data_IF_101356187267
#
_entry.id   IF_101356187267
#
_cell.length_a   1.000
_cell.length_b   1.000
_cell.length_c   1.000
_cell.angle_alpha   90.00
_cell.angle_beta   90.00
_cell.angle_gamma   90.00
#
_symmetry.space_group_name_H-M   'P 1'
#
loop_
_entity.id
_entity.type
_entity.pdbx_description
1 polymer ?
#
# COMPACT_ATOMS: atom_id res chain seq x y z
N UNK A 1 -26.25 -16.76 -35.57
CA UNK A 1 -25.46 -16.32 -34.77
C UNK A 1 -25.81 -16.20 -33.11
N UNK A 2 -24.63 -16.64 -32.62
CA UNK A 2 -24.58 -16.37 -31.31
C UNK A 2 -24.34 -15.22 -30.76
N UNK A 3 -25.27 -15.15 -29.42
CA UNK A 3 -24.72 -13.61 -28.57
C UNK A 3 -24.21 -14.18 -27.51
N UNK A 4 -23.00 -14.01 -27.60
CA UNK A 4 -22.08 -14.03 -26.37
C UNK A 4 -22.94 -12.57 -25.21
N UNK A 5 -23.48 -13.25 -24.47
CA UNK A 5 -23.93 -12.57 -23.52
C UNK A 5 -22.46 -12.57 -22.15
N UNK A 6 -21.75 -11.41 -22.66
CA UNK A 6 -20.56 -10.95 -21.26
C UNK A 6 -21.53 -10.86 -20.51
N UNK A 7 -22.24 -11.88 -19.77
CA UNK A 7 -22.41 -11.63 -18.03
C UNK A 7 -21.89 -11.15 -17.24
N UNK A 8 -21.69 -9.80 -17.09
CA UNK A 8 -21.39 -8.87 -16.01
C UNK A 8 -21.21 -9.51 -14.79
N UNK A 9 -20.43 -10.17 -14.39
CA UNK A 9 -20.46 -10.59 -12.88
C UNK A 9 -20.13 -9.68 -12.15
N UNK A 10 -21.18 -8.97 -11.39
CA UNK A 10 -21.40 -8.00 -10.65
C UNK A 10 -21.22 -8.63 -9.37
N UNK A 11 -19.93 -8.49 -8.49
CA UNK A 11 -19.86 -8.75 -7.09
C UNK A 11 -21.14 -8.92 -6.51
N UNK A 12 -21.68 -9.28 -6.13
CA UNK A 12 -23.43 -9.30 -5.15
C UNK A 12 -22.99 -8.41 -4.30
N UNK A 13 -21.78 -8.27 -3.10
CA UNK A 13 -21.73 -7.74 -2.46
C UNK A 13 -20.46 -6.56 -1.78
N UNK A 14 -20.08 -6.49 -3.32
CA UNK A 14 -18.47 -5.84 -3.27
C UNK A 14 -19.11 -4.05 -3.87
N UNK A 15 -18.91 -3.16 -3.46
CA UNK A 15 -19.15 -2.10 -4.10
C UNK A 15 -17.80 -1.56 -4.65
N UNK A 16 -18.41 -1.99 -6.56
CA UNK A 16 -17.71 -1.74 -7.81
C UNK A 16 -17.33 -0.34 -8.77
N UNK A 17 -19.08 0.30 -7.46
CA UNK A 17 -19.28 1.88 -8.24
C UNK A 17 -18.32 2.49 -7.55
N UNK A 18 -18.19 2.83 -6.54
CA UNK A 18 -17.38 3.67 -5.41
C UNK A 18 -15.82 2.89 -5.25
N UNK A 19 -14.98 2.65 -5.86
CA UNK A 19 -13.90 2.04 -5.64
C UNK A 19 -13.23 2.93 -4.99
N UNK A 20 -12.31 2.63 -3.27
CA UNK A 20 -10.80 3.60 -3.40
C UNK A 20 -9.71 3.31 -4.24
N UNK A 21 -9.45 4.40 -4.89
CA UNK A 21 -7.93 4.45 -6.01
C UNK A 21 -6.99 4.89 -4.82
N UNK A 22 -6.14 3.88 -4.95
CA UNK A 22 -4.88 4.09 -3.93
C UNK A 22 -3.74 4.53 -5.49
N UNK A 23 -2.86 5.57 -5.36
CA UNK A 23 -2.15 5.55 -6.73
C UNK A 23 -0.53 6.29 -6.24
N UNK A 24 -0.11 5.73 -6.65
CA UNK A 24 1.85 6.55 -5.81
C UNK A 24 2.79 6.28 -7.35
N UNK A 25 3.18 7.48 -7.58
CA UNK A 25 4.53 7.36 -8.40
C UNK A 25 5.80 6.13 -8.35
N UNK A 26 5.76 5.54 -7.63
CA UNK A 26 6.44 4.84 -6.95
C UNK A 26 6.70 3.21 -8.22
N UNK A 27 7.98 3.01 -8.62
CA UNK A 27 7.92 1.79 -9.52
C UNK A 27 7.46 0.32 -8.64
N UNK A 28 6.51 0.41 -9.96
CA UNK A 28 6.09 -1.37 -9.18
C UNK A 28 5.24 -1.40 -7.57
N UNK A 29 4.77 -0.28 -7.46
CA UNK A 29 3.63 -0.18 -6.69
C UNK A 29 2.33 -0.77 -6.91
N UNK A 30 1.80 -1.63 -5.70
CA UNK A 30 1.04 -2.33 -5.43
C UNK A 30 1.30 -3.53 -6.09
N UNK A 31 2.75 -3.90 -6.54
CA UNK A 31 3.12 -5.40 -6.12
C UNK A 31 3.07 -6.66 -5.47
N UNK A 32 3.19 -5.75 -4.09
CA UNK A 32 2.49 -6.30 -2.65
C UNK A 32 1.64 -5.53 -2.14
N UNK A 33 0.49 -6.64 -1.12
CA UNK A 33 -0.55 -5.81 -1.02
C UNK A 33 -1.16 -5.99 0.44
N UNK A 34 -1.53 -5.59 1.83
CA UNK A 34 -1.67 -6.37 3.18
C UNK A 34 -2.41 -5.04 3.29
N UNK A 35 -3.87 -6.07 3.75
CA UNK A 35 -4.59 -5.30 4.97
C UNK A 35 -4.13 -5.37 6.18
N UNK A 36 -3.87 -4.98 7.19
CA UNK A 36 -3.67 -4.75 8.63
C UNK A 36 -4.09 -3.98 9.81
N UNK A 37 -4.82 -4.54 11.06
CA UNK A 37 -5.52 -3.79 12.28
C UNK A 37 -6.81 -3.67 11.69
N UNK A 38 -7.90 -3.33 12.36
CA UNK A 38 -9.15 -2.67 12.07
C UNK A 38 -9.65 -1.53 12.90
N UNK A 39 -11.40 -1.23 12.36
CA UNK A 39 -11.38 0.37 12.72
C UNK A 39 -10.51 1.11 12.28
N UNK A 40 -10.20 2.26 13.46
CA UNK A 40 -9.70 3.24 13.13
C UNK A 40 -8.32 3.00 13.13
N UNK A 41 -7.49 2.21 13.22
CA UNK A 41 -6.80 1.86 13.19
C UNK A 41 -6.36 0.86 11.81
N UNK A 42 -7.57 0.49 10.56
CA UNK A 42 -7.05 -0.24 9.75
C UNK A 42 -6.37 0.68 8.57
N UNK A 43 -5.35 0.19 8.52
CA UNK A 43 -3.98 0.30 7.70
C UNK A 43 -4.18 -0.79 6.30
N UNK A 44 -4.15 0.25 5.06
CA UNK A 44 -3.33 -0.77 4.08
C UNK A 44 -1.93 -0.29 3.46
N UNK A 45 -1.06 -1.63 3.67
CA UNK A 45 0.50 -1.65 3.16
C UNK A 45 0.52 -1.64 1.85
N UNK A 46 1.38 -1.46 0.92
CA UNK A 46 1.17 -1.22 -0.13
C UNK A 46 3.05 -1.59 -0.07
N UNK A 47 3.31 -2.54 -1.06
CA UNK A 47 5.16 -2.65 -1.37
C UNK A 47 5.06 -1.95 -3.26
N UNK A 48 6.26 -1.26 -3.30
CA UNK A 48 7.04 -0.67 -4.38
C UNK A 48 8.23 -1.33 -4.61
N UNK A 49 8.51 -2.66 -5.08
CA UNK A 49 9.84 -3.36 -4.57
C UNK A 49 11.37 -2.73 -5.63
N UNK A 50 10.44 -1.90 -6.80
CA UNK A 50 11.61 -1.29 -8.06
C UNK A 50 11.44 -0.20 -7.55
N UNK A 51 10.76 0.24 -7.14
CA UNK A 51 11.28 2.06 -6.64
C UNK A 51 12.78 2.40 -5.86
N UNK A 52 13.43 3.17 -6.15
CA UNK A 52 14.82 3.04 -5.68
C UNK A 52 14.67 4.12 -4.53
N UNK A 53 15.49 4.21 -3.04
CA UNK A 53 15.30 5.41 -2.02
C UNK A 53 16.43 6.22 -2.55
N UNK A 54 17.22 6.63 -1.31
CA UNK A 54 18.53 7.30 -1.25
C UNK A 54 19.34 6.34 -1.26
N UNK A 55 20.75 6.35 -1.38
CA UNK A 55 21.61 5.74 -2.15
C UNK A 55 21.41 4.57 -2.43
N UNK A 56 21.89 3.51 -2.24
CA UNK A 56 21.71 1.84 -1.84
C UNK A 56 20.38 1.46 -2.27
N UNK A 57 19.53 1.82 -1.28
CA UNK A 57 17.92 1.84 -0.98
C UNK A 57 17.31 1.02 -2.13
N UNK A 58 16.77 0.40 -2.04
CA UNK A 58 15.82 -0.67 -3.24
C UNK A 58 14.77 -0.90 -2.62
N UNK A 59 13.58 -0.75 -3.46
CA UNK A 59 11.69 -1.21 -2.63
C UNK A 59 11.59 -0.07 -1.98
N UNK A 60 10.60 0.40 -1.77
CA UNK A 60 9.81 1.16 -0.70
C UNK A 60 8.44 0.27 -0.24
N UNK A 61 8.33 0.73 1.10
CA UNK A 61 6.62 0.54 1.93
C UNK A 61 6.04 1.27 1.78
N UNK A 62 4.57 1.50 1.71
CA UNK A 62 4.04 2.71 1.62
C UNK A 62 2.60 2.20 2.43
N UNK A 63 2.50 2.95 3.34
CA UNK A 63 1.05 3.05 4.22
C UNK A 63 0.11 3.77 3.54
N UNK A 64 -1.02 3.64 3.49
CA UNK A 64 -2.34 4.51 2.77
C UNK A 64 -3.64 4.15 3.90
N UNK A 65 -4.06 5.60 3.75
CA UNK A 65 -4.97 5.63 4.70
C UNK A 65 -6.27 5.89 4.05
N UNK A 66 -7.53 4.90 4.07
CA UNK A 66 -8.22 5.36 4.00
C UNK A 66 -9.11 6.73 4.09
N UNK A 67 -9.02 7.97 3.14
CA UNK A 67 -9.74 9.12 3.36
C UNK A 67 -11.40 9.39 2.84
N UNK A 68 -12.11 10.26 3.52
CA UNK A 68 -13.20 9.63 3.61
C UNK A 68 -13.61 10.94 2.02
N UNK A 69 -12.72 11.30 1.36
CA UNK A 69 -12.73 11.95 -0.35
C UNK A 69 -12.25 10.30 -0.70
N UNK A 70 -13.06 10.02 -2.16
CA UNK A 70 -12.76 9.34 -3.07
C UNK A 70 -11.19 8.65 -3.55
N UNK A 71 -10.03 9.37 -3.18
CA UNK A 71 -8.84 9.34 -2.90
C UNK A 71 -8.15 8.83 -1.87
N UNK A 72 -7.44 7.49 -1.98
CA UNK A 72 -6.52 7.03 -0.61
C UNK A 72 -5.29 8.08 -0.96
N UNK A 73 -4.50 8.39 0.21
CA UNK A 73 -3.31 8.96 0.34
C UNK A 73 -2.71 7.72 0.91
N UNK A 74 -1.48 7.84 0.43
CA UNK A 74 -0.16 6.82 1.01
C UNK A 74 0.53 7.47 1.21
N UNK A 75 1.38 7.25 2.15
CA UNK A 75 2.72 7.92 3.18
C UNK A 75 3.93 6.55 2.54
N UNK A 76 4.86 6.90 2.59
CA UNK A 76 6.33 6.44 2.64
C UNK A 76 5.77 5.89 3.95
N UNK A 77 6.94 4.34 4.50
CA UNK A 77 6.77 4.18 5.99
C UNK A 77 8.38 3.95 5.93
N UNK A 78 9.40 4.71 7.00
CA UNK A 78 10.55 4.98 6.78
C UNK A 78 10.67 3.34 7.30
N UNK A 79 11.18 2.68 6.76
CA UNK A 79 12.09 1.30 6.81
C UNK A 79 13.39 1.81 7.26
N UNK A 80 13.96 1.21 8.75
CA UNK A 80 14.88 1.74 9.33
C UNK A 80 16.01 0.96 8.42
N UNK A 81 17.00 1.46 7.84
CA UNK A 81 18.25 0.88 7.38
C UNK A 81 19.35 1.05 8.47
N UNK A 82 19.21 -1.03 8.80
CA UNK A 82 20.06 -1.07 10.32
C UNK A 82 21.31 -0.41 10.20
N UNK A 83 21.81 -0.26 11.19
CA UNK A 83 22.82 0.64 11.93
C UNK A 83 24.02 0.24 10.98
N UNK A 84 25.28 1.23 10.30
CA UNK A 84 26.66 0.49 9.63
C UNK A 84 26.77 0.42 10.98
N UNK A 85 27.62 -0.62 11.38
CA UNK A 85 28.75 -0.86 12.44
C UNK A 85 29.16 0.14 13.11
N UNK A 86 28.87 0.16 14.76
CA UNK A 86 29.29 1.19 15.24
C UNK A 86 28.51 1.87 16.43
N UNK A 87 27.26 1.97 15.92
CA UNK A 87 25.71 3.00 16.78
C UNK A 87 24.82 2.34 17.23
N UNK A 88 24.66 2.76 18.66
CA UNK A 88 23.25 2.34 19.26
C UNK A 88 21.96 2.98 18.24
N UNK A 89 21.29 1.74 17.65
CA UNK A 89 19.88 1.77 16.81
C UNK A 89 18.85 1.94 17.96
N UNK A 90 18.62 3.16 18.38
CA UNK A 90 17.34 2.94 19.81
C UNK A 90 16.21 2.87 18.71
N UNK A 91 15.70 1.84 18.67
CA UNK A 91 14.53 1.09 17.81
C UNK A 91 13.28 1.71 18.65
N UNK A 92 12.87 2.50 18.05
CA UNK A 92 11.37 3.17 18.66
C UNK A 92 10.54 2.44 17.91
N UNK A 93 9.67 1.82 18.54
CA UNK A 93 8.56 0.59 18.49
C UNK A 93 7.69 1.81 16.99
N UNK A 94 7.48 1.34 15.96
CA UNK A 94 6.66 1.63 14.86
C UNK A 94 5.56 0.95 14.92
N UNK A 95 4.86 -0.13 15.90
CA UNK A 95 3.90 -0.86 16.01
C UNK A 95 3.37 -0.43 17.57
N UNK A 96 2.72 0.22 18.35
CA UNK A 96 2.02 0.36 18.89
C UNK A 96 0.30 1.21 18.65
#
# INVERSE_FOLDING_TARGET
>A
MQLKLLAQCHGFSLDTEHPIAFQERAKGFGKSIVQFGSGPNAALFVGAPLQKGNGNEQGKLYKCHYMQSKSGRCQEVPLQSKCLTGWSCNGGNLWK
#
